data_IF_985479129247
#
_entry.id   IF_985479129247
#
_cell.length_a   1.000
_cell.length_b   1.000
_cell.length_c   1.000
_cell.angle_alpha   90.00
_cell.angle_beta   90.00
_cell.angle_gamma   90.00
#
_symmetry.space_group_name_H-M   'P 1'
#
loop_
_entity.id
_entity.type
_entity.pdbx_description
1 polymer ?
#
# COMPACT_ATOMS: atom_id res chain seq x y z
N UNK A 1 10.92 17.27 20.86
CA UNK A 1 9.81 16.47 19.32
C UNK A 1 8.76 16.15 20.17
N UNK A 2 7.20 16.27 19.69
CA UNK A 2 6.00 16.83 20.37
C UNK A 2 5.44 15.36 20.11
N UNK A 3 5.11 14.59 22.02
CA UNK A 3 4.90 13.22 21.62
C UNK A 3 3.63 12.81 20.82
N UNK A 4 2.93 13.60 20.37
CA UNK A 4 1.89 13.81 19.56
C UNK A 4 2.56 13.25 18.09
N UNK A 5 3.29 13.39 17.46
CA UNK A 5 4.09 13.15 15.96
C UNK A 5 4.40 11.86 15.91
N UNK A 6 4.97 11.31 17.16
CA UNK A 6 5.56 10.09 17.38
C UNK A 6 4.15 9.28 17.42
N UNK A 7 3.00 9.51 17.59
CA UNK A 7 2.28 8.49 17.45
C UNK A 7 1.22 8.68 16.29
N UNK A 8 1.53 9.85 15.49
CA UNK A 8 0.90 9.85 14.42
C UNK A 8 1.95 9.44 13.42
N UNK A 9 3.11 9.07 13.51
CA UNK A 9 4.38 8.45 12.61
C UNK A 9 3.82 6.79 12.97
N UNK A 10 4.01 6.42 14.02
CA UNK A 10 3.53 4.80 14.10
C UNK A 10 1.85 4.01 13.48
N UNK A 11 1.10 5.24 13.53
CA UNK A 11 -0.55 5.14 12.71
C UNK A 11 -0.08 4.98 11.42
N UNK A 12 0.44 6.11 10.66
CA UNK A 12 0.95 5.76 9.25
C UNK A 12 1.61 4.46 8.98
N UNK A 13 2.62 3.91 9.82
CA UNK A 13 2.94 2.53 9.97
C UNK A 13 2.05 2.16 9.47
N UNK A 14 1.34 1.70 10.64
CA UNK A 14 0.04 0.51 11.14
C UNK A 14 -0.76 0.56 9.67
N UNK A 15 -1.15 1.81 9.74
CA UNK A 15 -2.37 1.86 8.27
C UNK A 15 -1.17 1.55 6.57
N UNK A 16 0.22 1.81 6.53
CA UNK A 16 0.39 0.97 5.78
C UNK A 16 0.47 -0.61 5.66
N UNK A 17 0.65 -1.13 6.53
CA UNK A 17 0.83 -2.48 6.87
C UNK A 17 -0.92 -3.26 6.92
N UNK A 18 -1.28 -2.73 7.30
CA UNK A 18 -2.66 -3.24 6.68
C UNK A 18 -3.21 -3.18 5.54
N UNK A 19 -2.84 -1.73 4.96
CA UNK A 19 -2.95 -1.78 3.02
C UNK A 19 -2.17 -3.11 2.64
N UNK A 20 -0.96 -2.98 2.67
CA UNK A 20 -0.24 -4.95 2.37
C UNK A 20 -0.95 -5.77 2.17
N UNK A 21 -0.98 -6.16 4.12
CA UNK A 21 -2.30 -7.22 3.68
C UNK A 21 -3.21 -7.31 2.85
N UNK A 22 -4.04 -6.42 2.74
CA UNK A 22 -5.13 -6.42 1.85
C UNK A 22 -4.72 -6.56 0.44
N UNK A 23 -3.69 -5.77 -0.15
CA UNK A 23 -3.49 -6.35 -1.46
C UNK A 23 -2.80 -7.75 -1.93
N UNK A 24 -2.25 -8.20 -0.53
CA UNK A 24 -1.34 -9.48 -0.81
C UNK A 24 -2.63 -10.81 -0.72
N UNK A 25 -3.93 -10.50 0.60
CA UNK A 25 -5.02 -10.80 0.25
C UNK A 25 -5.75 -11.14 -0.64
N UNK A 26 -5.40 -9.99 -1.87
CA UNK A 26 -6.37 -9.77 -2.95
C UNK A 26 -5.35 -10.59 -4.36
N UNK A 27 -4.44 -10.78 -3.76
CA UNK A 27 -3.15 -11.67 -4.86
C UNK A 27 -3.20 -10.52 -5.93
N UNK A 28 -2.15 -9.24 -5.10
CA UNK A 28 -1.28 -8.48 -5.38
C UNK A 28 -0.18 -9.10 -5.11
N UNK A 29 1.35 -8.54 -5.73
CA UNK A 29 1.96 -9.24 -5.25
C UNK A 29 2.94 -7.48 -4.92
N UNK A 30 2.99 -7.83 -3.31
CA UNK A 30 4.01 -6.59 -2.96
C UNK A 30 5.42 -6.92 -3.27
N UNK A 31 6.26 -5.96 -3.76
CA UNK A 31 7.67 -6.26 -4.31
C UNK A 31 8.94 -6.84 -3.30
N UNK A 32 8.48 -6.22 -1.99
CA UNK A 32 9.58 -6.61 -0.31
C UNK A 32 8.21 -7.78 0.31
N UNK A 33 7.71 -7.93 -0.40
CA UNK A 33 6.86 -9.06 0.75
C UNK A 33 5.50 -8.12 2.00
N UNK A 34 6.07 -6.73 1.97
CA UNK A 34 5.96 -5.62 2.76
C UNK A 34 6.30 -4.46 3.36
N UNK A 35 5.87 -3.97 4.30
CA UNK A 35 6.31 -2.40 4.45
C UNK A 35 6.54 -2.20 5.89
N UNK A 36 7.68 -1.53 5.85
CA UNK A 36 8.05 -1.26 7.46
C UNK A 36 7.95 0.60 7.92
N UNK A 37 7.53 1.46 6.20
CA UNK A 37 7.76 2.63 6.54
C UNK A 37 5.81 2.86 5.71
N UNK A 38 6.16 4.16 5.45
CA UNK A 38 4.49 4.75 5.14
C UNK A 38 4.45 4.30 3.63
N UNK A 39 5.58 3.35 3.07
CA UNK A 39 5.63 3.58 1.43
C UNK A 39 5.79 2.02 1.08
N UNK A 40 4.89 1.80 0.18
CA UNK A 40 5.25 -0.08 -0.70
C UNK A 40 4.98 0.14 -2.27
N UNK A 41 5.61 -0.81 -2.59
CA UNK A 41 5.75 -0.90 -3.91
C UNK A 41 5.07 -1.88 -4.45
N UNK A 42 3.95 -2.50 -5.33
CA UNK A 42 3.00 -3.11 -5.64
C UNK A 42 3.40 -3.67 -7.37
N UNK A 43 4.02 -4.72 -7.23
CA UNK A 43 4.03 -5.69 -8.55
C UNK A 43 2.97 -6.26 -9.40
N UNK A 44 2.65 -5.41 -10.50
CA UNK A 44 1.57 -4.99 -11.07
C UNK A 44 1.40 -5.95 -12.39
N UNK A 45 3.28 -6.40 -12.94
CA UNK A 45 3.38 -7.03 -14.28
C UNK A 45 2.71 -8.04 -14.72
N UNK A 46 2.61 -8.62 -13.22
CA UNK A 46 1.68 -10.13 -13.55
C UNK A 46 0.27 -9.90 -13.61
N UNK A 47 -0.36 -8.94 -13.59
CA UNK A 47 -2.00 -8.48 -13.61
C UNK A 47 -1.99 -8.20 -15.03
N UNK A 48 -2.25 -8.71 -16.25
CA UNK A 48 -2.75 -7.94 -17.20
C UNK A 48 -3.83 -6.59 -17.01
N UNK A 49 -3.64 -5.90 -16.39
CA UNK A 49 -4.51 -5.24 -16.17
C UNK A 49 -3.43 -4.05 -16.86
N UNK A 50 -3.16 -2.83 -16.99
CA UNK A 50 -2.66 -1.95 -18.08
C UNK A 50 -2.60 -0.77 -16.68
N UNK A 51 -1.94 -0.16 -16.68
CA UNK A 51 -1.94 0.82 -15.55
C UNK A 51 -2.67 1.92 -15.64
N UNK A 52 -3.27 2.46 -16.91
CA UNK A 52 -4.66 3.15 -17.18
C UNK A 52 -5.97 2.66 -16.55
N UNK A 53 -5.52 1.24 -16.24
CA UNK A 53 -7.11 0.30 -15.56
C UNK A 53 -7.07 0.85 -14.30
N UNK A 54 -6.01 0.26 -13.91
CA UNK A 54 -5.60 0.48 -12.12
C UNK A 54 -6.24 1.98 -11.80
N UNK A 55 -5.62 3.02 -12.76
CA UNK A 55 -5.63 4.42 -12.29
C UNK A 55 -7.19 4.61 -12.25
N UNK A 56 -8.13 3.97 -13.54
CA UNK A 56 -9.51 4.68 -13.75
C UNK A 56 -10.09 3.79 -12.41
N UNK A 57 -9.86 2.87 -11.94
CA UNK A 57 -10.72 1.71 -10.89
C UNK A 57 -10.25 2.83 -9.59
N UNK A 58 -9.37 3.90 -9.34
CA UNK A 58 -8.98 4.62 -8.39
C UNK A 58 -9.30 5.74 -8.24
N UNK A 59 -9.53 6.43 -9.68
CA UNK A 59 -10.29 7.71 -9.90
C UNK A 59 -11.66 7.83 -9.80
N UNK A 60 -12.76 6.81 -9.40
CA UNK A 60 -13.99 6.76 -9.69
C UNK A 60 -14.75 6.16 -7.52
N UNK A 61 -13.50 7.02 -7.10
CA UNK A 61 -14.12 7.38 -6.00
C UNK A 61 -14.61 8.56 -5.51
#
# INVERSE_FOLDING_TARGET
MEPEFKVYQQQVAKNAKAMVEVFLNRGYKVVSGGTENHLFLLDLVDKNLTGKEADAALGRG
#
